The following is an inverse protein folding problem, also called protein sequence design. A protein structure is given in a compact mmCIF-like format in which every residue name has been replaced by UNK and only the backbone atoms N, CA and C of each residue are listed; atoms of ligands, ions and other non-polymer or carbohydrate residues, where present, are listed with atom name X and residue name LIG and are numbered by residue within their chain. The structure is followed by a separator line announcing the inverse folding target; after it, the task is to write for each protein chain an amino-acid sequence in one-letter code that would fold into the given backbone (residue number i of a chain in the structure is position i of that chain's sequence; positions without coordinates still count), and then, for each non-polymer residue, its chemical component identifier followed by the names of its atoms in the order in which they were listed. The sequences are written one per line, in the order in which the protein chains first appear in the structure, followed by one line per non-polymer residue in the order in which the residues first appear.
data_IF_221680681862
#
_entry.id   IF_221680681862
#
_cell.length_a   1.000
_cell.length_b   1.000
_cell.length_c   1.000
_cell.angle_alpha   90.00
_cell.angle_beta   90.00
_cell.angle_gamma   90.00
#
_symmetry.space_group_name_H-M   'P 1'
#
loop_
_entity.id
_entity.type
_entity.pdbx_description
1 polymer ?
#
# COMPACT_ATOMS: atom_id res chain seq x y z
N UNK A 1 13.87 16.19 -45.70
CA UNK A 1 13.18 15.55 -44.25
C UNK A 1 13.68 14.28 -44.31
N UNK A 2 14.06 13.71 -45.66
CA UNK A 2 13.91 12.25 -45.46
C UNK A 2 15.69 11.79 -45.49
N UNK A 3 15.73 12.95 -46.16
CA UNK A 3 18.03 12.54 -45.79
C UNK A 3 18.17 12.42 -44.39
N UNK A 4 17.85 13.65 -43.51
CA UNK A 4 18.25 13.72 -42.23
C UNK A 4 18.04 12.75 -41.14
N UNK A 5 16.95 11.40 -41.44
CA UNK A 5 15.98 10.95 -41.15
C UNK A 5 17.11 9.77 -41.26
N UNK A 6 17.44 9.10 -42.48
CA UNK A 6 18.68 8.16 -43.10
C UNK A 6 20.03 8.38 -42.44
N UNK A 7 20.56 9.53 -42.44
CA UNK A 7 22.27 10.05 -41.25
C UNK A 7 21.75 9.91 -39.97
N UNK A 8 20.93 10.24 -39.47
CA UNK A 8 20.35 9.73 -37.89
C UNK A 8 20.21 7.79 -37.65
N UNK A 9 19.69 7.67 -38.57
CA UNK A 9 19.09 5.94 -38.53
C UNK A 9 20.90 5.54 -38.76
N UNK A 10 21.54 5.80 -39.35
CA UNK A 10 22.76 5.25 -39.96
C UNK A 10 24.03 5.66 -38.56
N UNK A 11 23.76 6.55 -38.07
CA UNK A 11 24.78 7.25 -37.05
C UNK A 11 24.11 6.33 -35.76
N UNK A 12 23.16 6.27 -35.71
CA UNK A 12 22.27 5.42 -34.61
C UNK A 12 23.06 3.66 -34.81
N UNK A 13 22.97 3.23 -35.73
CA UNK A 13 23.42 1.82 -35.81
C UNK A 13 24.95 1.81 -36.16
N UNK A 14 25.76 2.88 -36.46
CA UNK A 14 27.09 2.55 -36.30
C UNK A 14 27.87 2.84 -34.31
N UNK A 15 26.92 3.52 -33.72
CA UNK A 15 26.97 3.56 -32.53
C UNK A 15 26.72 2.34 -31.29
N UNK A 16 25.88 1.69 -32.14
CA UNK A 16 25.12 0.20 -31.29
C UNK A 16 26.33 -1.10 -31.41
N UNK A 17 26.52 -0.79 -33.13
CA UNK A 17 27.84 -1.45 -33.75
C UNK A 17 29.25 -1.43 -32.70
N UNK A 18 29.71 0.05 -32.13
CA UNK A 18 30.63 0.39 -31.53
C UNK A 18 30.46 -0.20 -30.09
N UNK A 19 29.37 0.05 -29.72
CA UNK A 19 29.32 -0.15 -27.76
C UNK A 19 29.11 -1.40 -27.67
N UNK A 20 28.49 -2.14 -28.57
CA UNK A 20 28.80 -4.36 -28.47
C UNK A 20 30.07 -4.55 -28.52
N UNK A 21 31.52 -4.03 -28.50
CA UNK A 21 32.51 -4.20 -28.29
C UNK A 21 33.03 -3.83 -26.80
N UNK A 22 32.23 -3.06 -26.40
CA UNK A 22 32.43 -2.33 -25.14
C UNK A 22 31.88 -3.06 -24.06
N UNK A 23 30.44 -3.74 -24.56
CA UNK A 23 30.71 -4.47 -23.34
C UNK A 23 30.17 -6.08 -23.77
N UNK A 24 31.26 -6.86 -23.17
CA UNK A 24 31.31 -8.17 -23.78
C UNK A 24 30.93 -9.15 -23.14
N UNK A 25 29.68 -9.40 -24.81
CA UNK A 25 28.87 -11.00 -24.63
C UNK A 25 29.43 -11.93 -25.21
N UNK A 26 29.32 -12.98 -24.66
CA UNK A 26 29.82 -14.05 -24.81
C UNK A 26 29.53 -14.46 -25.97
N UNK A 27 30.41 -14.91 -27.02
CA UNK A 27 30.17 -15.62 -27.83
C UNK A 27 29.54 -17.25 -27.93
N UNK A 28 28.30 -16.99 -28.34
CA UNK A 28 27.44 -18.12 -28.63
C UNK A 28 28.16 -19.56 -29.05
N UNK A 29 28.62 -20.36 -28.42
CA UNK A 29 29.65 -21.18 -29.04
C UNK A 29 28.31 -22.70 -29.52
N UNK A 30 28.82 -22.97 -30.51
CA UNK A 30 27.29 -23.69 -31.52
C UNK A 30 27.79 -25.31 -31.58
N UNK A 31 28.05 -26.24 -30.24
CA UNK A 31 28.29 -27.54 -30.02
C UNK A 31 27.78 -27.95 -28.81
N UNK A 32 26.61 -27.94 -28.34
CA UNK A 32 26.21 -29.46 -27.91
C UNK A 32 24.45 -29.64 -27.89
N UNK A 33 24.15 -30.69 -28.49
CA UNK A 33 22.82 -31.38 -28.50
C UNK A 33 23.75 -32.18 -27.59
N UNK A 34 22.91 -31.82 -26.16
CA UNK A 34 22.48 -33.18 -25.20
C UNK A 34 21.36 -32.72 -24.71
N UNK A 35 20.20 -33.63 -25.00
CA UNK A 35 18.92 -33.69 -24.04
C UNK A 35 19.19 -33.66 -22.80
N UNK A 36 18.63 -32.73 -22.19
CA UNK A 36 18.18 -32.37 -21.07
C UNK A 36 16.98 -32.10 -20.50
N UNK A 37 15.72 -32.39 -20.46
CA UNK A 37 14.62 -31.97 -20.20
C UNK A 37 14.56 -31.44 -18.56
N UNK A 38 14.82 -29.82 -18.72
CA UNK A 38 14.71 -29.09 -17.46
C UNK A 38 13.36 -28.80 -17.14
N UNK A 39 12.84 -29.67 -16.29
CA UNK A 39 11.44 -29.04 -15.33
C UNK A 39 11.70 -27.85 -15.00
N UNK A 40 11.18 -26.80 -15.72
CA UNK A 40 11.42 -25.67 -15.03
C UNK A 40 10.30 -25.62 -14.15
N UNK A 41 10.93 -25.44 -12.80
CA UNK A 41 10.37 -24.91 -11.46
C UNK A 41 9.88 -23.39 -11.81
N UNK A 42 8.68 -23.47 -12.02
CA UNK A 42 7.85 -22.11 -12.31
C UNK A 42 8.10 -21.51 -10.72
N UNK A 43 8.67 -21.47 -10.38
CA UNK A 43 9.04 -20.09 -8.89
C UNK A 43 7.89 -19.10 -9.26
N UNK A 44 6.67 -19.54 -8.71
CA UNK A 44 5.54 -18.48 -8.66
C UNK A 44 6.25 -17.61 -7.81
N UNK A 45 6.70 -16.52 -7.74
CA UNK A 45 7.22 -15.27 -6.84
C UNK A 45 5.95 -15.15 -6.03
N UNK A 46 5.87 -14.95 -4.80
CA UNK A 46 4.60 -14.65 -3.87
C UNK A 46 3.64 -13.52 -4.00
N UNK A 47 2.96 -13.86 -4.68
CA UNK A 47 1.44 -12.57 -4.88
C UNK A 47 1.36 -11.36 -4.36
N UNK A 48 2.47 -10.62 -4.53
CA UNK A 48 2.54 -9.28 -3.84
C UNK A 48 1.08 -8.49 -3.79
N UNK A 49 0.70 -8.79 -2.63
CA UNK A 49 -0.58 -7.57 -2.67
C UNK A 49 -0.31 -6.16 -2.97
N UNK A 50 -0.79 -5.42 -3.59
CA UNK A 50 -1.09 -4.34 -4.52
C UNK A 50 -2.19 -3.54 -4.29
N UNK A 51 -2.74 -1.74 -4.16
CA UNK A 51 -3.61 -1.50 -4.66
C UNK A 51 -4.46 -2.37 -5.82
N UNK A 52 -4.43 -2.36 -6.79
CA UNK A 52 -4.49 -2.96 -7.80
C UNK A 52 -5.41 -4.76 -7.52
N UNK A 53 -4.50 -5.24 -6.69
CA UNK A 53 -5.41 -6.76 -6.11
C UNK A 53 -6.69 -6.31 -5.16
N UNK A 54 -6.40 -5.15 -4.05
CA UNK A 54 -7.11 -4.91 -3.15
C UNK A 54 -8.49 -4.71 -4.18
N UNK A 55 -8.82 -3.04 -4.98
CA UNK A 55 -9.74 -2.83 -5.64
C UNK A 55 -10.32 -3.85 -6.18
N UNK A 56 -9.71 -4.95 -7.13
CA UNK A 56 -9.95 -5.98 -7.68
C UNK A 56 -10.93 -7.12 -6.35
N UNK A 57 -10.37 -7.33 -5.58
CA UNK A 57 -11.02 -8.44 -4.52
C UNK A 57 -12.32 -7.45 -4.76
N UNK A 58 -11.99 -6.21 -3.95
CA UNK A 58 -13.29 -5.59 -3.54
C UNK A 58 -14.50 -5.00 -4.68
N UNK A 59 -14.44 -5.30 -5.85
CA UNK A 59 -15.11 -4.90 -6.81
C UNK A 59 -15.56 -6.32 -7.08
N UNK A 60 -15.08 -7.55 -7.26
CA UNK A 60 -15.39 -8.90 -6.97
C UNK A 60 -16.45 -8.97 -5.83
N UNK A 61 -16.56 -8.63 -4.71
CA UNK A 61 -17.41 -8.72 -3.61
C UNK A 61 -18.45 -7.80 -3.51
N UNK A 62 -18.34 -6.53 -4.33
CA UNK A 62 -19.53 -5.75 -4.60
C UNK A 62 -19.47 -4.55 -3.41
N UNK A 63 -17.89 -4.66 -2.43
CA UNK A 63 -17.71 -3.69 -1.22
C UNK A 63 -16.82 -2.40 -1.76
N UNK A 64 -17.20 -1.28 -1.09
CA UNK A 64 -16.98 -0.09 -1.39
C UNK A 64 -16.02 0.33 -0.23
N UNK A 65 -14.97 0.80 -0.54
CA UNK A 65 -13.88 0.91 0.33
C UNK A 65 -13.68 2.60 0.56
N UNK A 66 -12.60 2.06 2.14
CA UNK A 66 -13.08 4.29 2.70
C UNK A 66 -11.45 4.19 3.62
N UNK A 67 -10.95 5.51 3.72
CA UNK A 67 -9.33 5.11 3.97
C UNK A 67 -10.07 6.16 5.91
N UNK A 68 -9.26 6.04 6.79
CA UNK A 68 -8.86 7.37 7.86
C UNK A 68 -7.95 7.12 8.43
N UNK A 69 -7.15 8.15 7.86
CA UNK A 69 -5.63 8.32 7.70
C UNK A 69 -4.68 9.64 8.49
N UNK A 70 -3.66 9.08 9.44
CA UNK A 70 -3.30 10.35 10.32
C UNK A 70 -2.16 10.40 9.90
N UNK A 71 -1.27 9.34 10.83
CA UNK A 71 0.53 9.44 10.22
C UNK A 71 0.81 9.32 8.74
N UNK A 72 0.13 8.61 8.25
CA UNK A 72 0.13 8.28 6.40
C UNK A 72 -0.03 9.60 5.78
N UNK A 73 -1.16 10.64 6.05
CA UNK A 73 -1.71 11.92 5.32
C UNK A 73 -1.93 12.23 4.22
N UNK A 74 -2.74 10.73 4.05
CA UNK A 74 -3.40 10.78 2.59
C UNK A 74 -2.68 9.86 1.67
N UNK A 75 -1.56 8.67 2.03
CA UNK A 75 -0.88 7.83 1.71
C UNK A 75 -1.28 6.87 1.01
N UNK A 76 -2.35 6.43 1.70
CA UNK A 76 -3.00 5.29 1.62
C UNK A 76 -4.29 5.29 0.83
N UNK A 77 -4.64 6.24 0.62
CA UNK A 77 -5.87 7.06 -0.83
C UNK A 77 -5.04 7.27 -1.80
N UNK A 78 -3.77 8.05 -1.63
CA UNK A 78 -3.12 8.27 -3.02
C UNK A 78 -2.39 7.01 -3.54
N UNK A 79 -2.17 5.84 -2.82
CA UNK A 79 -2.16 4.33 -3.35
C UNK A 79 -3.08 3.83 -4.16
N UNK A 80 -4.26 4.01 -3.66
CA UNK A 80 -5.60 3.06 -3.79
C UNK A 80 -6.18 3.66 -5.31
N UNK A 81 -5.75 5.30 -5.10
CA UNK A 81 -6.39 5.78 -6.45
C UNK A 81 -5.24 5.99 -7.41
N UNK A 82 -4.12 5.71 -7.26
CA UNK A 82 -3.09 5.80 -8.28
C UNK A 82 -3.33 4.33 -9.50
N UNK A 83 -4.58 3.69 -9.24
CA UNK A 83 -4.78 2.12 -10.00
C UNK A 83 -6.40 2.74 -10.85
N UNK A 84 -6.55 3.24 -12.22
CA UNK A 84 -6.85 3.75 -13.05
C UNK A 84 -8.36 2.76 -12.24
N UNK A 85 -9.70 3.39 -12.36
CA UNK A 85 -10.72 2.67 -12.24
C UNK A 85 -11.15 2.55 -10.68
N UNK A 86 -10.29 3.13 -9.81
CA UNK A 86 -10.15 3.15 -8.46
C UNK A 86 -11.86 3.64 -7.81
N UNK A 87 -12.16 4.28 -8.36
CA UNK A 87 -13.73 5.36 -8.28
C UNK A 87 -14.59 4.91 -8.14
N UNK A 88 -14.70 3.32 -8.83
CA UNK A 88 -16.07 1.99 -8.56
C UNK A 88 -15.83 1.39 -7.61
N UNK A 89 -15.00 1.45 -6.31
CA UNK A 89 -14.98 0.55 -5.51
C UNK A 89 -14.62 1.86 -4.20
N UNK A 90 -13.64 2.55 -4.45
CA UNK A 90 -12.84 3.67 -3.79
C UNK A 90 -14.02 4.85 -3.41
N UNK A 91 -14.44 5.21 -2.08
CA UNK A 91 -15.26 6.14 -2.10
C UNK A 91 -14.82 7.69 -1.22
N UNK A 92 -13.94 7.58 -0.56
CA UNK A 92 -13.00 8.78 -0.38
C UNK A 92 -11.89 8.23 0.83
N UNK A 93 -11.18 9.13 1.73
CA UNK A 93 -10.50 9.13 2.66
C UNK A 93 -10.66 10.65 3.54
N UNK A 94 -10.39 10.23 5.15
CA UNK A 94 -10.70 11.03 6.06
C UNK A 94 -9.59 11.58 6.40
N UNK A 95 -8.69 12.26 6.15
CA UNK A 95 -7.13 12.74 6.90
C UNK A 95 -7.65 13.32 8.27
N UNK A 96 -7.48 12.69 8.96
CA UNK A 96 -7.87 12.76 10.44
C UNK A 96 -6.31 13.22 11.38
N UNK A 97 -5.84 13.98 10.93
CA UNK A 97 -4.32 14.57 11.82
C UNK A 97 -4.38 15.37 12.74
N UNK A 98 -5.78 15.91 13.33
CA UNK A 98 -5.25 16.48 14.72
C UNK A 98 -6.82 15.71 15.10
N UNK A 99 -6.37 15.62 16.79
CA UNK A 99 -7.28 15.11 17.35
C UNK A 99 -8.67 15.22 17.37
N UNK A 100 -9.25 16.44 17.33
CA UNK A 100 -10.83 17.58 17.45
C UNK A 100 -10.65 16.94 15.68
N UNK A 101 -10.24 16.66 14.48
CA UNK A 101 -10.74 16.06 13.45
C UNK A 101 -11.18 14.65 13.10
N UNK A 102 -10.59 14.01 14.44
CA UNK A 102 -10.48 12.20 14.78
C UNK A 102 -12.30 12.61 15.87
N UNK A 103 -12.20 13.23 16.44
CA UNK A 103 -13.52 13.28 17.26
C UNK A 103 -14.74 13.43 16.55
N UNK A 104 -14.30 14.93 15.42
CA UNK A 104 -15.72 15.69 14.64
C UNK A 104 -16.31 14.43 13.63
N UNK A 105 -15.08 13.76 12.97
CA UNK A 105 -15.44 13.47 11.74
C UNK A 105 -15.21 11.47 11.75
N UNK A 106 -14.60 11.13 13.02
CA UNK A 106 -14.56 9.62 12.81
C UNK A 106 -15.31 9.18 14.38
N UNK A 107 -16.00 10.23 15.01
CA UNK A 107 -16.45 9.79 16.16
C UNK A 107 -15.73 9.10 17.79
N UNK A 108 -13.98 9.52 17.30
CA UNK A 108 -13.45 8.95 18.10
C UNK A 108 -14.07 9.92 19.69
N UNK A 109 -13.87 8.66 20.62
CA UNK A 109 -14.21 9.27 22.06
C UNK A 109 -12.92 10.36 22.64
N UNK A 110 -13.61 11.64 22.66
CA UNK A 110 -12.60 12.08 23.56
C UNK A 110 -12.00 11.97 24.91
N UNK A 111 -12.54 10.82 25.55
CA UNK A 111 -12.40 10.70 26.71
C UNK A 111 -11.32 9.55 26.48
N UNK A 112 -11.40 8.36 25.64
CA UNK A 112 -10.16 7.54 25.25
C UNK A 112 -9.01 8.23 24.51
N UNK A 113 -9.19 9.32 23.62
CA UNK A 113 -7.69 9.79 23.49
C UNK A 113 -7.18 10.67 24.64
N UNK A 114 -8.31 10.73 25.98
CA UNK A 114 -7.08 11.37 27.03
C UNK A 114 -6.45 10.13 27.70
N UNK A 115 -7.14 9.10 27.57
CA UNK A 115 -6.75 7.73 28.48
C UNK A 115 -5.68 7.52 27.97
N UNK A 116 -5.79 7.31 26.57
CA UNK A 116 -4.95 6.10 25.90
C UNK A 116 -4.00 6.56 24.75
N UNK A 117 -4.31 7.95 24.55
CA UNK A 117 -3.57 8.85 23.59
C UNK A 117 -4.15 8.26 22.27
N UNK A 118 -3.74 9.20 21.39
CA UNK A 118 -3.99 9.39 19.75
C UNK A 118 -3.52 8.05 19.16
N UNK A 119 -2.54 7.63 19.50
CA UNK A 119 -1.89 6.15 19.08
C UNK A 119 -2.05 5.54 19.93
N UNK A 120 -3.68 4.26 20.02
CA UNK A 120 -3.46 3.27 20.65
C UNK A 120 -4.68 2.49 20.08
N UNK A 121 -5.10 1.34 20.32
CA UNK A 121 -5.91 0.15 19.96
C UNK A 121 -7.20 1.19 19.28
N UNK A 122 -8.11 1.28 21.01
CA UNK A 122 -9.32 1.47 20.92
C UNK A 122 -9.52 3.07 19.98
N UNK A 123 -8.44 3.72 19.59
CA UNK A 123 -8.61 5.29 18.96
C UNK A 123 -8.67 4.66 17.47
N UNK A 124 -7.52 3.89 17.48
CA UNK A 124 -7.67 3.09 15.58
C UNK A 124 -8.82 2.19 15.24
N UNK A 125 -9.55 1.40 16.41
CA UNK A 125 -10.78 1.29 16.03
C UNK A 125 -11.85 1.58 15.43
N UNK A 126 -11.78 2.90 16.46
CA UNK A 126 -12.72 3.92 16.48
C UNK A 126 -12.57 4.71 15.38
N UNK A 127 -11.62 4.90 14.55
CA UNK A 127 -11.73 5.52 13.73
C UNK A 127 -11.74 4.73 12.21
N UNK A 128 -11.32 3.64 12.25
CA UNK A 128 -11.74 2.68 11.46
C UNK A 128 -13.34 2.35 11.02
N UNK A 129 -14.15 2.31 11.98
CA UNK A 129 -15.88 2.21 12.48
C UNK A 129 -15.81 3.54 11.92
N UNK A 130 -15.77 4.53 12.40
CA UNK A 130 -16.30 5.98 12.20
C UNK A 130 -15.72 5.62 10.54
N UNK A 131 -14.65 6.03 10.01
CA UNK A 131 -14.69 5.64 8.45
C UNK A 131 -15.59 5.23 7.51
N UNK A 132 -15.97 3.95 8.15
CA UNK A 132 -16.79 3.06 7.59
C UNK A 132 -18.55 3.72 7.68
N UNK A 133 -19.01 4.34 8.97
CA UNK A 133 -20.38 5.10 8.92
C UNK A 133 -20.35 6.23 8.16
N UNK A 134 -19.19 7.27 8.03
CA UNK A 134 -19.18 8.53 7.45
C UNK A 134 -19.01 8.15 6.05
N UNK A 135 -18.25 7.15 5.45
CA UNK A 135 -18.00 7.53 3.97
C UNK A 135 -19.09 6.50 3.42
N UNK A 136 -19.95 5.30 4.23
CA UNK A 136 -20.74 4.84 4.32
C UNK A 136 -20.20 3.53 2.95
N UNK A 137 -19.25 2.92 3.53
CA UNK A 137 -18.53 2.08 2.81
C UNK A 137 -18.37 0.79 3.91
N UNK A 138 -18.26 -0.14 2.77
CA UNK A 138 -18.59 -1.57 3.66
C UNK A 138 -17.02 -1.54 4.61
N UNK A 139 -16.20 -1.73 4.05
CA UNK A 139 -14.79 -1.96 4.48
C UNK A 139 -13.94 -0.45 4.53
N UNK A 140 -13.28 -0.21 5.95
CA UNK A 140 -12.36 0.88 6.22
C UNK A 140 -10.68 0.57 7.03
N UNK A 141 -9.91 1.25 6.23
CA UNK A 141 -9.40 1.39 7.13
C UNK A 141 -8.22 2.29 7.85
N UNK A 142 -8.22 2.07 8.77
CA UNK A 142 -7.47 3.14 9.62
C UNK A 142 -6.14 3.11 10.38
N UNK A 143 -5.31 4.61 10.28
CA UNK A 143 -4.11 4.41 11.02
C UNK A 143 -3.92 5.68 11.75
N UNK A 144 -3.16 5.03 12.85
CA UNK A 144 -2.50 6.36 14.03
C UNK A 144 -1.00 5.56 13.71
N UNK A 145 -0.26 6.56 14.68
CA UNK A 145 1.04 6.47 14.70
C UNK A 145 2.03 7.43 14.47
N UNK A 146 3.22 6.59 14.97
CA UNK A 146 4.35 7.64 15.37
C UNK A 146 5.33 7.82 14.01
N UNK A 147 5.36 8.62 13.27
CA UNK A 147 5.71 8.69 11.88
C UNK A 147 7.69 9.18 12.54
N UNK A 148 7.50 10.03 13.09
CA UNK A 148 9.15 10.70 14.02
C UNK A 148 9.53 11.81 13.24
N UNK A 149 10.49 12.66 13.30
CA UNK A 149 11.62 11.98 13.81
C UNK A 149 11.10 12.17 15.64
N UNK A 150 10.51 12.95 15.87
CA UNK A 150 9.98 13.66 16.93
C UNK A 150 8.54 12.38 17.57
N UNK A 151 7.98 12.68 19.02
CA UNK A 151 7.09 12.37 19.36
C UNK A 151 6.53 11.05 19.58
N UNK A 152 8.01 9.90 19.94
CA UNK A 152 8.11 8.80 20.16
C UNK A 152 8.01 8.85 21.91
N UNK A 153 7.99 8.27 22.88
CA UNK A 153 8.37 8.14 24.23
C UNK A 153 8.80 6.53 24.32
N UNK A 154 9.23 6.12 25.30
CA UNK A 154 9.94 4.64 25.76
C UNK A 154 8.72 3.44 25.79
N UNK A 155 7.73 3.91 25.42
CA UNK A 155 6.63 2.95 25.83
C UNK A 155 6.14 2.90 24.32
N UNK A 156 5.87 3.89 23.45
CA UNK A 156 5.28 4.35 22.47
C UNK A 156 6.75 4.89 21.41
N UNK A 157 7.87 3.92 21.04
CA UNK A 157 8.95 4.90 19.75
C UNK A 157 8.06 4.82 18.78
N UNK A 158 9.37 6.30 18.25
CA UNK A 158 9.12 6.44 16.58
C UNK A 158 8.85 5.06 16.01
N UNK A 159 8.08 4.97 14.97
CA UNK A 159 7.77 3.87 14.38
C UNK A 159 6.60 2.93 15.03
N UNK A 160 5.96 3.58 16.31
CA UNK A 160 4.66 2.70 16.58
C UNK A 160 3.47 3.09 15.59
N UNK A 161 3.08 2.32 15.53
CA UNK A 161 2.30 2.52 14.51
C UNK A 161 0.45 1.29 14.92
N UNK A 162 -0.46 1.58 15.10
CA UNK A 162 -2.14 1.42 14.70
C UNK A 162 -2.79 1.10 13.39
N UNK A 163 -2.98 0.39 13.20
CA UNK A 163 -3.91 -0.20 12.08
C UNK A 163 -5.15 -1.00 12.25
N UNK A 164 -5.69 -0.47 12.20
CA UNK A 164 -7.27 -1.30 12.59
C UNK A 164 -8.42 -1.22 11.05
N UNK A 165 -8.93 -2.29 10.68
CA UNK A 165 -9.99 -1.95 9.36
C UNK A 165 -11.38 -2.96 9.84
N UNK A 166 -11.92 -2.25 9.83
CA UNK A 166 -13.90 -2.48 9.93
C UNK A 166 -14.30 -3.21 8.61
N UNK A 167 -15.08 -4.20 8.74
CA UNK A 167 -15.70 -4.53 7.69
C UNK A 167 -16.97 -5.60 7.90
N UNK A 168 -17.44 -6.11 6.92
CA UNK A 168 -18.51 -6.85 7.54
C UNK A 168 -18.64 -8.15 8.45
N UNK A 169 -17.11 -8.61 8.54
CA UNK A 169 -16.42 -9.57 9.32
C UNK A 169 -16.28 -9.09 11.16
N UNK A 170 -16.36 -8.02 11.16
CA UNK A 170 -15.82 -6.96 12.28
C UNK A 170 -15.05 -6.69 12.27
N UNK A 171 -14.48 -6.03 13.35
CA UNK A 171 -12.97 -4.90 13.60
C UNK A 171 -12.16 -5.38 14.29
N UNK A 172 -10.85 -5.19 12.68
CA UNK A 172 -9.54 -6.17 13.57
C UNK A 172 -8.41 -5.23 13.53
N UNK A 173 -7.69 -5.12 14.58
CA UNK A 173 -6.70 -4.16 14.51
C UNK A 173 -5.32 -4.78 15.23
N UNK A 174 -4.12 -4.27 14.24
CA UNK A 174 -2.82 -4.81 14.85
C UNK A 174 -2.16 -3.46 14.91
N UNK A 175 -1.23 -3.99 15.94
CA UNK A 175 0.23 -2.64 16.36
C UNK A 175 1.47 -3.02 15.43
N UNK A 176 1.89 -2.53 15.03
CA UNK A 176 3.31 -2.50 14.24
C UNK A 176 4.35 -1.44 14.60
N UNK A 177 5.80 -1.92 14.48
CA UNK A 177 6.78 -1.36 14.94
C UNK A 177 8.02 -1.17 13.49
N UNK A 178 7.53 -0.27 12.76
CA UNK A 178 8.60 0.09 11.96
C UNK A 178 9.91 0.99 12.10
N UNK A 179 10.42 1.02 11.77
CA UNK A 179 12.18 1.26 11.81
C UNK A 179 12.51 2.13 10.79
N UNK A 180 13.03 3.01 10.62
CA UNK A 180 13.53 3.82 9.75
C UNK A 180 13.32 5.73 9.88
N UNK A 181 13.15 6.54 8.56
CA UNK A 181 12.92 7.85 8.32
C UNK A 181 11.52 7.97 8.81
N UNK A 182 11.37 8.97 8.61
CA UNK A 182 9.66 9.23 8.59
C UNK A 182 9.01 9.02 7.28
N UNK A 183 9.69 8.80 6.02
CA UNK A 183 9.15 8.89 4.98
C UNK A 183 9.04 6.88 4.85
N UNK A 184 9.99 6.35 5.22
CA UNK A 184 10.13 4.45 5.19
C UNK A 184 9.10 4.19 6.58
N UNK A 185 8.64 4.98 7.54
CA UNK A 185 7.86 4.44 8.18
C UNK A 185 6.43 4.79 7.69
N UNK A 186 6.24 5.95 6.79
CA UNK A 186 4.80 5.83 6.13
C UNK A 186 4.60 5.21 5.22
N UNK A 187 5.87 4.88 4.79
CA UNK A 187 5.89 3.88 3.37
C UNK A 187 5.31 2.38 3.52
N UNK A 188 6.07 2.47 4.90
CA UNK A 188 5.71 0.41 5.52
C UNK A 188 3.91 0.61 6.25
N UNK A 189 3.64 1.81 6.62
CA UNK A 189 2.56 1.67 7.44
C UNK A 189 1.22 1.46 5.89
N UNK A 190 1.38 2.17 4.91
CA UNK A 190 1.01 2.18 3.11
C UNK A 190 0.78 0.47 2.86
N UNK A 191 1.56 -0.18 3.28
CA UNK A 191 2.02 -1.48 2.43
C UNK A 191 1.14 -2.34 3.42
N UNK A 192 1.37 -1.69 4.90
CA UNK A 192 1.02 -2.94 6.04
C UNK A 192 -0.75 -2.94 6.06
N UNK A 193 -1.08 -1.28 5.54
CA UNK A 193 -2.82 -1.10 5.82
C UNK A 193 -3.47 -1.82 4.00
N UNK A 194 -2.50 -1.75 3.01
CA UNK A 194 -2.85 -2.39 1.82
C UNK A 194 -3.42 -3.92 2.18
N UNK A 195 -2.17 -4.73 2.98
CA UNK A 195 -2.45 -6.10 2.86
C UNK A 195 -3.49 -6.53 4.28
N UNK A 196 -3.84 -5.36 5.03
CA UNK A 196 -4.87 -5.75 6.27
C UNK A 196 -6.33 -5.46 5.29
N UNK A 197 -6.53 -4.77 4.22
CA UNK A 197 -7.37 -4.53 3.80
C UNK A 197 -7.44 -5.53 2.75
N UNK A 198 -6.71 -6.12 2.41
CA UNK A 198 -7.22 -7.74 1.41
C UNK A 198 -7.44 -8.80 2.35
N UNK A 199 -6.77 -9.09 3.33
CA UNK A 199 -7.41 -10.32 4.69
C UNK A 199 -8.90 -9.88 4.86
N UNK A 200 -8.89 -8.36 5.58
CA UNK A 200 -10.26 -8.15 5.77
C UNK A 200 -11.57 -9.13 4.43
N UNK A 201 -11.13 -8.45 3.01
CA UNK A 201 -12.14 -8.42 1.99
C UNK A 201 -12.12 -10.03 2.23
N UNK A 202 -11.24 -10.67 1.95
CA UNK A 202 -11.34 -12.53 1.76
C UNK A 202 -11.78 -12.94 3.02
N UNK A 203 -11.64 -12.44 4.17
CA UNK A 203 -12.67 -13.03 5.60
C UNK A 203 -13.74 -12.69 5.47
N UNK A 204 -14.28 -11.46 4.96
CA UNK A 204 -15.68 -11.26 4.69
C UNK A 204 -16.55 -12.06 3.87
N UNK A 205 -15.73 -12.54 2.73
CA UNK A 205 -16.10 -13.75 1.60
C UNK A 205 -16.53 -14.90 1.87
N UNK A 206 -15.77 -15.55 3.47
CA UNK A 206 -15.24 -16.10 3.69
C UNK A 206 -14.70 -17.60 3.19
N UNK A 207 -13.39 -16.75 2.07
CA UNK A 207 -12.47 -17.20 1.47
C UNK A 207 -11.41 -17.34 2.50
#
# INVERSE_FOLDING_TARGET
MIVALVLTIVSMMDYIAKARHLIGFPKRDKSSKASAESSVEVFQEPVRVDAALVLGKAREAGFKLGTAESCTGGLIAAELTSVPGSSRVFSGSIVSYANEVKCCNLGVSADDLACYGAVSEPVARQMAIGAAQTLGVDVAVAVTGIAGPDGGTPEKPVGTVWIAVSSPSGVSARLHSFSGSREQVRRATVDAAILMLHGAIEESVGL
#
